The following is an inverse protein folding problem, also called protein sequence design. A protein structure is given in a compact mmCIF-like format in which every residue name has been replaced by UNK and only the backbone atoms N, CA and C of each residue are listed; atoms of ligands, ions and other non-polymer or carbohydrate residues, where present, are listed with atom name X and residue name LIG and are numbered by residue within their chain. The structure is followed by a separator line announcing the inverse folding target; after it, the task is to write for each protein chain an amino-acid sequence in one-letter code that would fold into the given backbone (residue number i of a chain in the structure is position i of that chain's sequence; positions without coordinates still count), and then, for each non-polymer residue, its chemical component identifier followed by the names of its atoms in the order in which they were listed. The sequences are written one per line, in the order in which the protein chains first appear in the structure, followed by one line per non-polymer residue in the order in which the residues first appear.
data_IF_878007777820
#
_entry.id   IF_878007777820
#
_cell.length_a   1.000
_cell.length_b   1.000
_cell.length_c   1.000
_cell.angle_alpha   90.00
_cell.angle_beta   90.00
_cell.angle_gamma   90.00
#
_symmetry.space_group_name_H-M   'P 1'
#
loop_
_entity.id
_entity.type
_entity.pdbx_description
1 polymer ?
#
# COMPACT_ATOMS: atom_id res chain seq x y z
N UNK A 1 -16.49 -20.74 -3.83
CA UNK A 1 -15.48 -19.57 -3.99
C UNK A 1 -14.22 -20.35 -3.07
N UNK A 2 -12.95 -20.50 -3.17
CA UNK A 2 -12.21 -21.18 -2.49
C UNK A 2 -11.33 -20.18 -1.27
N UNK A 3 -11.64 -18.78 -1.55
CA UNK A 3 -11.16 -18.03 -0.31
C UNK A 3 -12.04 -17.83 0.57
N UNK A 4 -13.40 -18.26 0.67
CA UNK A 4 -14.21 -17.65 1.22
C UNK A 4 -14.43 -19.42 2.01
N UNK A 5 -13.98 -19.99 1.75
CA UNK A 5 -13.60 -21.67 2.88
C UNK A 5 -12.18 -21.42 3.52
N UNK A 6 -11.00 -20.05 3.50
CA UNK A 6 -9.89 -20.65 4.16
C UNK A 6 -10.64 -19.68 5.40
N UNK A 7 -10.06 -20.87 6.38
CA UNK A 7 -10.06 -19.75 7.78
C UNK A 7 -8.81 -19.43 8.45
N UNK A 8 -8.60 -18.33 9.18
CA UNK A 8 -7.45 -17.58 9.91
C UNK A 8 -7.20 -18.63 10.83
N UNK A 9 -5.77 -19.02 10.29
CA UNK A 9 -4.85 -19.74 11.10
C UNK A 9 -3.38 -19.46 11.52
N UNK A 10 -2.55 -19.85 12.46
CA UNK A 10 -1.18 -19.25 12.03
C UNK A 10 -1.16 -18.10 12.89
N UNK A 11 0.13 -17.99 12.44
CA UNK A 11 0.73 -16.10 12.91
C UNK A 11 0.92 -15.03 11.31
N UNK A 12 1.41 -13.80 11.78
CA UNK A 12 1.54 -13.09 11.11
C UNK A 12 3.08 -12.81 10.21
N UNK A 13 3.33 -14.20 9.72
CA UNK A 13 4.41 -14.30 9.14
C UNK A 13 5.13 -13.80 7.95
N UNK A 14 5.42 -12.29 7.85
CA UNK A 14 4.95 -12.02 6.62
C UNK A 14 6.47 -11.93 5.88
N UNK A 15 7.47 -12.17 6.57
CA UNK A 15 8.97 -12.65 5.93
C UNK A 15 8.30 -14.00 4.88
N UNK A 16 8.39 -14.62 5.73
CA UNK A 16 8.22 -15.92 5.08
C UNK A 16 7.56 -15.87 3.73
N UNK A 17 6.41 -15.69 4.17
CA UNK A 17 5.12 -15.33 2.87
C UNK A 17 5.91 -14.34 1.93
N UNK A 18 6.59 -13.61 1.81
CA UNK A 18 7.32 -12.78 0.77
C UNK A 18 8.46 -13.34 0.07
N UNK A 19 9.49 -13.98 1.12
CA UNK A 19 10.46 -14.95 0.95
C UNK A 19 9.79 -16.22 -0.74
N UNK A 20 8.81 -16.89 0.14
CA UNK A 20 8.13 -17.55 -0.66
C UNK A 20 7.56 -17.28 -1.68
N UNK A 21 6.84 -15.90 -2.24
CA UNK A 21 6.53 -15.71 -3.21
C UNK A 21 7.15 -14.72 -4.46
N UNK A 22 8.95 -14.03 -3.46
CA UNK A 22 9.41 -13.83 -4.51
C UNK A 22 10.35 -14.97 -4.94
N UNK A 23 10.52 -15.75 -4.09
CA UNK A 23 11.88 -16.70 -4.83
C UNK A 23 11.19 -18.02 -5.46
N UNK A 24 10.12 -18.26 -5.12
CA UNK A 24 8.88 -19.49 -5.52
C UNK A 24 8.67 -18.82 -6.66
N UNK A 25 7.15 -18.33 -6.70
CA UNK A 25 6.63 -17.62 -7.25
C UNK A 25 6.72 -16.55 -8.99
N UNK A 26 8.03 -16.04 -8.55
CA UNK A 26 8.28 -14.98 -9.09
C UNK A 26 9.89 -15.30 -9.64
N UNK A 27 9.99 -16.47 -10.11
CA UNK A 27 11.55 -16.53 -10.38
C UNK A 27 12.10 -16.35 -11.77
N UNK A 28 10.90 -15.89 -12.78
CA UNK A 28 11.36 -15.39 -14.02
C UNK A 28 10.46 -13.69 -13.56
N UNK A 29 11.17 -13.09 -12.75
CA UNK A 29 10.92 -11.93 -12.56
C UNK A 29 11.65 -10.36 -13.77
N UNK A 30 12.72 -11.26 -13.99
CA UNK A 30 13.43 -10.60 -15.46
C UNK A 30 12.75 -10.05 -16.65
N UNK A 31 12.07 -11.60 -16.66
CA UNK A 31 11.88 -11.56 -17.70
C UNK A 31 9.95 -10.69 -18.39
N UNK A 32 9.55 -9.83 -17.01
CA UNK A 32 8.52 -9.20 -17.19
C UNK A 32 8.69 -7.97 -17.00
N UNK A 33 8.24 -7.18 -17.63
CA UNK A 33 8.29 -5.48 -17.93
C UNK A 33 7.61 -4.57 -16.34
N UNK A 34 6.59 -5.21 -15.96
CA UNK A 34 6.33 -4.60 -14.53
C UNK A 34 5.45 -6.02 -13.84
N UNK A 35 5.81 -5.55 -12.89
CA UNK A 35 4.91 -6.89 -11.19
C UNK A 35 5.06 -6.19 -10.23
N UNK A 36 3.24 -6.58 -9.62
CA UNK A 36 3.36 -5.78 -8.87
C UNK A 36 2.67 -7.39 -7.55
N UNK A 37 3.14 -6.99 -6.37
CA UNK A 37 2.90 -8.17 -5.02
C UNK A 37 2.07 -7.08 -4.45
N UNK A 38 1.09 -7.60 -3.79
CA UNK A 38 -0.43 -7.20 -3.37
C UNK A 38 -0.75 -7.99 -1.97
N UNK A 39 -0.26 -7.30 -1.00
CA UNK A 39 -0.52 -7.63 0.33
C UNK A 39 -2.18 -6.90 1.18
N UNK A 40 -2.44 -7.60 1.35
CA UNK A 40 -3.93 -7.61 1.83
C UNK A 40 -4.03 -8.00 3.44
N UNK A 41 -3.81 -6.93 4.45
CA UNK A 41 -3.78 -7.74 6.06
C UNK A 41 -4.81 -6.63 6.56
N UNK A 42 -4.82 -6.70 7.83
CA UNK A 42 -5.49 -6.44 9.30
C UNK A 42 -4.90 -5.82 9.97
N UNK A 43 -3.53 -6.24 10.52
CA UNK A 43 -2.44 -6.12 11.48
C UNK A 43 -1.40 -6.16 10.83
N UNK A 44 -0.33 -5.70 12.28
CA UNK A 44 0.68 -5.44 12.29
C UNK A 44 1.17 -6.89 11.96
N UNK A 45 2.61 -7.13 11.07
CA UNK A 45 3.75 -8.37 11.08
C UNK A 45 4.27 -8.78 12.28
N UNK A 46 4.47 -10.13 12.43
CA UNK A 46 5.34 -10.42 13.88
C UNK A 46 6.80 -10.23 13.38
N UNK A 47 6.97 -9.58 12.32
CA UNK A 47 8.78 -9.33 12.43
C UNK A 47 8.59 -7.99 12.69
N UNK A 48 9.72 -7.59 12.64
CA UNK A 48 10.15 -5.97 13.05
C UNK A 48 10.44 -5.23 11.79
N UNK A 49 9.80 -4.22 11.71
CA UNK A 49 9.50 -3.17 10.42
C UNK A 49 10.65 -3.42 9.42
N UNK A 50 11.77 -3.08 10.14
CA UNK A 50 13.04 -2.47 9.33
C UNK A 50 13.51 -3.74 8.77
N UNK A 51 13.23 -4.49 9.25
CA UNK A 51 13.90 -6.11 8.59
C UNK A 51 13.21 -6.33 7.37
N UNK A 52 11.73 -6.10 7.55
CA UNK A 52 11.14 -6.50 6.18
C UNK A 52 11.46 -5.62 5.24
N UNK A 53 11.29 -4.38 5.46
CA UNK A 53 11.78 -3.29 4.42
C UNK A 53 13.49 -3.45 3.94
N UNK A 54 14.02 -3.80 4.90
CA UNK A 54 15.57 -3.90 4.23
C UNK A 54 15.21 -4.92 3.12
N UNK A 55 14.82 -6.39 3.66
CA UNK A 55 14.14 -7.19 2.56
C UNK A 55 13.65 -6.96 1.28
N UNK A 56 12.62 -6.08 1.49
CA UNK A 56 11.52 -5.65 0.37
C UNK A 56 12.68 -4.33 -0.86
N UNK A 57 13.69 -3.69 -0.21
CA UNK A 57 14.25 -2.90 -0.88
C UNK A 57 15.17 -3.77 -1.35
N UNK A 58 15.59 -4.79 -1.25
CA UNK A 58 16.53 -5.48 -1.84
C UNK A 58 15.78 -6.38 -2.96
N UNK A 59 14.46 -6.93 -2.77
CA UNK A 59 13.59 -7.88 -3.40
C UNK A 59 13.67 -7.09 -4.57
N UNK A 60 12.82 -5.66 -4.82
CA UNK A 60 12.64 -5.19 -5.64
C UNK A 60 13.59 -4.12 -5.92
N UNK A 61 15.12 -4.10 -5.46
CA UNK A 61 15.92 -3.46 -6.40
C UNK A 61 16.28 -3.95 -7.68
N UNK A 62 16.39 -5.01 -7.63
CA UNK A 62 17.41 -5.95 -9.22
C UNK A 62 16.19 -6.06 -9.84
N UNK A 63 15.36 -5.26 -9.92
CA UNK A 63 13.81 -5.68 -10.89
C UNK A 63 12.86 -4.89 -10.90
N UNK A 64 11.73 -5.11 -11.98
CA UNK A 64 10.62 -3.85 -11.81
C UNK A 64 9.33 -4.51 -11.17
N UNK A 65 9.84 -5.15 -10.10
CA UNK A 65 8.54 -5.72 -8.84
C UNK A 65 8.53 -4.39 -7.57
N UNK A 66 6.80 -4.43 -7.53
CA UNK A 66 6.85 -3.27 -6.72
C UNK A 66 5.71 -3.83 -5.83
N UNK A 67 5.78 -3.70 -4.09
CA UNK A 67 5.29 -4.00 -3.55
C UNK A 67 3.74 -3.52 -2.62
N UNK A 68 2.99 -3.26 -2.96
CA UNK A 68 1.89 -2.74 -2.56
C UNK A 68 1.14 -3.24 -1.48
N UNK A 69 0.28 -2.64 -0.28
CA UNK A 69 -0.86 -2.82 0.79
C UNK A 69 -1.50 -2.37 0.73
N UNK A 70 -2.77 -2.88 1.20
CA UNK A 70 -4.02 -2.95 1.43
C UNK A 70 -4.00 -3.10 2.79
N UNK A 71 -4.42 -2.15 3.98
CA UNK A 71 -4.17 -2.77 4.73
C UNK A 71 -6.06 -2.12 5.42
N UNK A 72 -6.68 -3.16 6.44
CA UNK A 72 -8.37 -2.97 6.78
C UNK A 72 -8.18 -3.09 7.98
N UNK A 73 -8.78 -1.96 8.98
CA UNK A 73 -9.07 -1.81 9.84
C UNK A 73 -10.66 -2.25 9.99
N UNK A 74 -10.19 -3.16 10.89
CA UNK A 74 -11.98 -3.86 11.07
C UNK A 74 -12.50 -3.12 12.31
N UNK A 75 -13.26 -2.73 12.64
CA UNK A 75 -14.27 -1.88 13.73
C UNK A 75 -15.58 -2.59 14.10
N UNK A 76 -15.01 -3.67 14.62
CA UNK A 76 -16.60 -4.49 14.90
C UNK A 76 -16.74 -4.67 16.50
N UNK A 77 -17.36 -4.05 17.04
CA UNK A 77 -17.86 -4.28 18.30
C UNK A 77 -17.99 -5.88 18.57
N UNK A 78 -17.61 -5.56 19.86
CA UNK A 78 -16.91 -7.10 20.37
C UNK A 78 -18.57 -7.66 20.79
N UNK A 79 -19.23 -8.51 19.72
CA UNK A 79 -20.05 -9.68 20.05
C UNK A 79 -19.33 -11.16 20.58
N UNK A 80 -18.85 -11.15 21.49
CA UNK A 80 -19.51 -12.34 22.32
C UNK A 80 -19.11 -13.26 22.18
N UNK A 81 -17.49 -13.45 21.18
CA UNK A 81 -16.67 -14.75 21.71
C UNK A 81 -15.64 -14.01 20.59
N UNK A 82 -14.84 -12.91 20.25
CA UNK A 82 -14.12 -12.86 19.77
C UNK A 82 -12.87 -12.13 20.82
N UNK A 83 -11.82 -13.10 21.01
CA UNK A 83 -10.73 -12.40 21.38
C UNK A 83 -9.84 -12.38 20.53
N UNK A 84 -9.93 -11.27 19.66
CA UNK A 84 -8.29 -10.66 18.52
C UNK A 84 -7.31 -10.02 19.90
N UNK A 85 -6.58 -11.00 19.97
CA UNK A 85 -5.14 -11.18 20.84
C UNK A 85 -4.74 -9.74 20.50
N UNK A 86 -4.41 -8.61 22.09
CA UNK A 86 -3.51 -7.02 22.02
C UNK A 86 -2.23 -7.65 20.84
N UNK A 87 -2.51 -6.93 19.85
CA UNK A 87 -1.32 -6.31 19.31
C UNK A 87 -0.93 -5.22 19.33
N UNK A 88 0.22 -5.14 20.59
CA UNK A 88 0.90 -3.96 20.76
C UNK A 88 1.56 -2.93 20.10
N UNK A 89 0.17 -2.93 19.00
CA UNK A 89 0.26 -1.54 18.14
C UNK A 89 -0.67 -0.68 17.91
N UNK A 90 -0.57 0.70 17.84
CA UNK A 90 -1.82 1.19 17.56
C UNK A 90 -2.30 1.06 16.25
N UNK A 91 -3.87 1.24 15.74
CA UNK A 91 -4.17 1.27 14.09
C UNK A 91 -2.71 2.15 13.54
N UNK A 92 -2.51 3.31 14.07
CA UNK A 92 -1.16 4.38 13.18
C UNK A 92 0.22 3.63 13.46
N UNK A 93 0.20 2.90 14.24
CA UNK A 93 1.60 2.52 14.23
C UNK A 93 1.81 1.16 12.92
N UNK A 94 0.62 0.42 13.12
CA UNK A 94 0.46 -0.14 12.50
C UNK A 94 0.40 -0.16 10.83
N UNK A 95 -0.18 1.09 10.45
CA UNK A 95 -0.24 1.75 9.44
C UNK A 95 1.26 2.58 8.97
N UNK A 96 1.70 3.37 9.68
CA UNK A 96 3.16 3.70 9.63
C UNK A 96 4.01 2.22 9.47
N UNK A 97 3.94 1.19 9.88
CA UNK A 97 4.71 0.27 9.67
C UNK A 97 4.59 -0.22 8.34
N UNK A 98 3.61 -0.37 7.77
CA UNK A 98 3.33 -0.75 6.41
C UNK A 98 3.35 0.04 5.66
N UNK A 99 3.45 1.56 5.52
CA UNK A 99 3.65 2.63 5.12
C UNK A 99 5.38 2.62 4.81
N UNK A 100 6.17 2.89 5.88
CA UNK A 100 7.59 2.10 5.53
C UNK A 100 7.93 1.03 4.75
N UNK A 101 7.51 -0.44 4.69
CA UNK A 101 7.81 -1.12 4.22
C UNK A 101 7.42 -0.88 2.68
N UNK A 102 5.94 -0.22 2.37
CA UNK A 102 5.44 -0.11 0.83
C UNK A 102 6.45 0.96 0.02
N UNK A 103 6.97 1.43 0.92
CA UNK A 103 8.22 2.95 0.60
C UNK A 103 9.54 1.97 0.29
N UNK A 104 9.78 1.01 0.83
CA UNK A 104 10.97 -0.06 0.23
C UNK A 104 11.22 -0.47 -0.66
N UNK A 105 9.50 -1.05 -1.07
CA UNK A 105 8.87 -1.20 -2.39
C UNK A 105 8.81 -0.59 -3.45
N UNK A 106 9.15 0.34 -3.29
CA UNK A 106 8.69 1.26 -4.00
C UNK A 106 6.98 1.25 -4.47
N UNK A 107 6.20 0.59 -4.11
CA UNK A 107 4.82 0.57 -3.92
C UNK A 107 3.77 1.49 -3.49
N UNK A 108 2.72 1.14 -3.10
CA UNK A 108 1.03 2.29 -3.28
C UNK A 108 0.72 1.38 -2.08
N UNK A 109 0.34 2.54 -0.64
CA UNK A 109 -0.33 2.14 0.13
C UNK A 109 -1.66 2.43 0.02
N UNK A 110 -2.78 1.39 0.94
CA UNK A 110 -4.46 1.81 0.94
C UNK A 110 -4.80 1.46 2.34
N UNK A 111 -5.09 2.13 3.15
CA UNK A 111 -6.07 1.88 4.73
C UNK A 111 -7.14 2.28 3.92
N UNK A 112 -8.16 1.30 4.44
CA UNK A 112 -9.48 0.64 4.74
C UNK A 112 -10.03 0.75 6.14
N UNK A 113 -11.19 1.25 6.40
CA UNK A 113 -11.65 1.36 7.30
C UNK A 113 -13.08 1.02 6.92
N UNK A 114 -13.90 0.37 7.86
CA UNK A 114 -15.43 0.10 7.20
C UNK A 114 -16.02 1.16 7.72
N UNK A 115 -16.17 2.42 7.55
CA UNK A 115 -16.91 2.87 6.66
C UNK A 115 -16.27 4.28 5.47
N UNK A 116 -14.78 3.71 4.97
CA UNK A 116 -14.69 4.53 4.25
C UNK A 116 -12.80 4.07 4.00
N UNK A 117 -12.36 5.72 3.33
CA UNK A 117 -10.87 4.84 3.01
C UNK A 117 -10.02 6.11 4.09
N UNK A 118 -9.12 5.55 4.67
CA UNK A 118 -8.68 6.14 5.47
C UNK A 118 -7.10 7.23 4.64
N UNK A 119 -6.37 6.32 3.90
CA UNK A 119 -5.65 7.15 3.37
C UNK A 119 -5.09 6.39 2.08
N UNK A 120 -4.93 6.93 1.20
CA UNK A 120 -4.60 5.80 0.17
C UNK A 120 -3.51 7.20 -0.95
N UNK A 121 -2.64 6.30 -1.64
CA UNK A 121 -1.75 6.55 -2.29
C UNK A 121 -2.26 7.11 -3.63
N UNK A 122 -2.73 6.66 -4.48
CA UNK A 122 -4.02 6.39 -5.06
C UNK A 122 -4.65 7.89 -5.35
N UNK A 123 -5.76 8.39 -4.36
CA UNK A 123 -6.03 9.15 -4.12
C UNK A 123 -5.57 10.36 -4.33
N UNK A 124 -4.12 10.22 -3.28
CA UNK A 124 -3.30 11.51 -3.25
C UNK A 124 -3.07 11.93 -4.61
N UNK A 125 -2.42 11.19 -4.99
CA UNK A 125 -1.91 10.90 -6.62
C UNK A 125 -2.93 11.65 -7.45
N UNK A 126 -4.55 10.97 -7.65
CA UNK A 126 -4.86 11.27 -8.51
C UNK A 126 -5.39 13.16 -8.36
N UNK A 127 -5.59 13.54 -6.91
CA UNK A 127 -5.64 14.98 -6.61
C UNK A 127 -4.64 16.01 -6.69
N UNK A 128 -3.35 15.13 -6.82
CA UNK A 128 -1.98 16.05 -7.00
C UNK A 128 -2.09 16.60 -8.82
N UNK A 129 -2.32 15.69 -9.38
CA UNK A 129 -2.96 15.81 -11.38
C UNK A 129 -3.98 16.65 -11.32
N UNK A 130 -4.99 16.37 -10.25
CA UNK A 130 -6.30 17.45 -10.49
C UNK A 130 -5.98 19.06 -10.28
N UNK A 131 -4.97 19.26 -9.19
CA UNK A 131 -4.51 20.28 -8.65
C UNK A 131 -3.61 21.12 -10.02
N UNK A 132 -2.57 20.08 -10.29
CA UNK A 132 -1.51 20.72 -11.90
C UNK A 132 -2.35 21.17 -12.60
N UNK A 133 -3.58 20.38 -13.46
CA UNK A 133 -4.73 20.83 -14.06
C UNK A 133 -5.01 21.63 -14.11
N UNK A 134 -5.45 22.19 -12.90
CA UNK A 134 -6.32 23.55 -13.02
C UNK A 134 -5.13 24.32 -12.73
N UNK A 135 -3.55 24.39 -11.96
CA UNK A 135 -2.78 24.88 -12.32
C UNK A 135 -2.58 25.70 -13.70
N UNK A 136 -2.34 24.72 -14.71
CA UNK A 136 -2.13 24.80 -16.04
C UNK A 136 -3.20 25.55 -16.60
N UNK A 137 -4.35 25.38 -16.46
CA UNK A 137 -5.94 26.09 -17.03
C UNK A 137 -5.84 27.60 -16.78
N UNK A 138 -5.36 27.75 -15.52
CA UNK A 138 -4.91 29.65 -14.80
C UNK A 138 -4.05 30.25 -15.38
N UNK A 139 -2.97 29.03 -15.72
CA UNK A 139 -2.17 30.16 -16.29
C UNK A 139 -2.07 30.37 -18.03
N UNK A 140 -3.14 29.64 -18.40
CA UNK A 140 -3.44 29.62 -19.46
C UNK A 140 -4.38 30.53 -20.27
N UNK A 141 -5.29 31.24 -18.97
CA UNK A 141 -6.22 32.15 -18.42
C UNK A 141 -5.14 33.36 -18.81
N UNK A 142 -4.79 33.70 -18.22
CA UNK A 142 -3.68 34.53 -17.46
C UNK A 142 -2.86 35.26 -19.07
N UNK A 143 -2.47 34.18 -19.94
CA UNK A 143 -1.58 34.20 -20.98
C UNK A 143 -2.53 34.81 -21.82
N UNK A 144 -3.37 34.20 -22.44
CA UNK A 144 -4.43 34.74 -22.81
C UNK A 144 -5.00 36.20 -22.52
N UNK A 145 -5.37 36.85 -22.01
CA UNK A 145 -5.62 38.02 -21.33
C UNK A 145 -4.31 38.88 -21.59
N UNK A 146 -3.19 38.47 -21.67
CA UNK A 146 -1.98 39.31 -21.44
C UNK A 146 -1.61 39.67 -22.91
N UNK A 147 -2.05 38.41 -23.55
CA UNK A 147 -2.04 38.36 -24.99
C UNK A 147 -3.09 39.67 -25.74
N UNK A 148 -4.40 39.43 -25.52
CA UNK A 148 -5.54 40.77 -25.60
C UNK A 148 -5.50 42.37 -25.70
N UNK A 149 -4.81 42.72 -24.10
CA UNK A 149 -4.07 43.90 -23.49
C UNK A 149 -2.83 44.14 -24.55
N UNK A 150 -2.01 43.26 -25.23
CA UNK A 150 -0.86 44.01 -26.39
C UNK A 150 -1.54 43.53 -27.87
N UNK A 151 -2.70 43.59 -28.11
CA UNK A 151 -3.54 43.81 -29.31
C UNK A 151 -4.55 45.29 -29.24
#
# INVERSE_FOLDING_TARGET
RWVLSLECNGSRNLMNALRRAVEVDFKDKDKQKSQGLYLLTTGIPDQETHTISAYVAEACGGCDLQLHVCLFSVTKGTDSSGIIPACYADPRETANAFKEIVQAGNGRFHWFGETGIFESDDITSIISEMEKAKNYSQKCVFLVESLKQRS
#
